data_IF_841115956333
#
_entry.id   IF_841115956333
#
_cell.length_a   1.000
_cell.length_b   1.000
_cell.length_c   1.000
_cell.angle_alpha   90.00
_cell.angle_beta   90.00
_cell.angle_gamma   90.00
#
_symmetry.space_group_name_H-M   'P 1'
#
loop_
_entity.id
_entity.type
_entity.pdbx_description
1 polymer ?
#
# COMPACT_ATOMS: atom_id res chain seq x y z
N UNK A 1 34.29 -1.58 -13.81
CA UNK A 1 32.81 -1.28 -13.82
C UNK A 1 32.58 0.35 -14.66
N UNK A 2 31.39 0.29 -15.97
CA UNK A 2 31.74 1.64 -16.48
C UNK A 2 30.70 2.07 -15.97
N UNK A 3 30.85 3.49 -15.45
CA UNK A 3 30.01 4.72 -15.36
C UNK A 3 28.96 4.41 -15.81
N UNK A 4 27.84 4.24 -15.51
CA UNK A 4 26.22 4.76 -16.06
C UNK A 4 26.38 6.02 -16.38
N UNK A 5 25.88 5.97 -17.54
CA UNK A 5 25.69 7.59 -18.33
C UNK A 5 24.61 8.07 -17.54
N UNK A 6 24.86 9.36 -16.45
CA UNK A 6 23.70 10.57 -16.59
C UNK A 6 23.35 10.92 -17.94
N UNK A 7 21.46 11.01 -17.69
CA UNK A 7 20.80 11.38 -18.73
C UNK A 7 21.29 13.06 -18.74
N UNK A 8 22.01 13.45 -19.89
CA UNK A 8 22.55 15.17 -20.28
C UNK A 8 20.84 15.22 -20.05
N UNK A 9 21.11 16.23 -19.39
CA UNK A 9 19.54 17.44 -19.35
C UNK A 9 19.34 18.12 -20.82
N UNK A 10 19.04 18.02 -21.57
CA UNK A 10 19.37 18.56 -23.17
C UNK A 10 19.02 20.05 -22.71
N UNK A 11 19.35 20.74 -23.42
CA UNK A 11 18.86 22.17 -23.42
C UNK A 11 17.53 22.64 -23.37
N UNK A 12 16.93 22.74 -22.19
CA UNK A 12 15.72 23.35 -22.33
C UNK A 12 15.37 24.42 -22.44
N UNK A 13 14.44 24.73 -23.51
CA UNK A 13 13.77 26.17 -23.91
C UNK A 13 14.01 27.27 -22.92
N UNK A 14 14.21 28.29 -22.87
CA UNK A 14 14.43 29.22 -22.01
C UNK A 14 12.77 29.66 -21.22
N UNK A 15 12.46 29.38 -19.97
CA UNK A 15 11.32 29.11 -19.67
C UNK A 15 10.12 28.40 -19.42
N UNK A 16 11.15 27.02 -19.59
CA UNK A 16 10.09 25.80 -19.15
C UNK A 16 10.49 25.02 -18.27
N UNK A 17 9.84 25.48 -16.56
CA UNK A 17 10.62 24.76 -15.32
C UNK A 17 10.12 22.93 -15.72
N UNK A 18 11.62 22.18 -16.20
CA UNK A 18 11.05 20.26 -16.60
C UNK A 18 10.64 19.67 -15.52
N UNK A 19 10.79 20.19 -14.30
CA UNK A 19 10.78 19.51 -12.87
C UNK A 19 8.71 19.45 -12.31
N UNK A 20 8.51 20.82 -13.14
CA UNK A 20 6.73 21.16 -12.85
C UNK A 20 6.12 20.86 -14.36
N UNK A 21 4.71 20.38 -14.48
CA UNK A 21 3.94 20.45 -15.54
C UNK A 21 3.01 21.86 -15.29
N UNK A 22 2.28 21.73 -16.18
CA UNK A 22 1.45 23.13 -16.70
C UNK A 22 0.70 23.35 -15.31
N UNK A 23 0.30 24.64 -15.70
CA UNK A 23 -0.77 24.89 -14.44
C UNK A 23 -2.15 24.80 -14.83
N UNK A 24 -2.73 23.97 -13.97
CA UNK A 24 -4.12 23.57 -13.97
C UNK A 24 -4.67 24.47 -13.55
N UNK A 25 -6.41 24.78 -15.10
CA UNK A 25 -7.30 25.56 -14.41
C UNK A 25 -8.29 24.54 -13.73
N UNK A 26 -8.39 23.43 -13.61
CA UNK A 26 -9.29 22.04 -12.81
C UNK A 26 -8.66 21.98 -11.11
N UNK A 27 -9.93 21.22 -10.85
CA UNK A 27 -9.24 20.59 -9.69
C UNK A 27 -9.17 19.09 -9.87
N UNK A 28 -7.99 18.43 -9.58
CA UNK A 28 -7.77 17.45 -10.00
C UNK A 28 -8.83 16.25 -8.86
N UNK A 29 -9.48 16.59 -8.05
CA UNK A 29 -10.63 15.99 -7.64
C UNK A 29 -11.70 15.59 -8.23
N UNK A 30 -11.97 17.48 -8.26
CA UNK A 30 -13.96 17.06 -8.88
C UNK A 30 -14.31 18.01 -10.15
N UNK A 31 -12.75 17.90 -10.69
CA UNK A 31 -12.93 19.01 -12.25
C UNK A 31 -13.60 20.45 -12.42
N UNK A 32 -13.89 20.82 -10.84
CA UNK A 32 -14.29 22.02 -10.73
C UNK A 32 -13.17 23.13 -11.32
N UNK A 33 -13.77 24.05 -11.78
CA UNK A 33 -13.00 25.55 -12.44
C UNK A 33 -12.54 26.38 -11.43
N UNK A 34 -13.55 26.84 -10.49
CA UNK A 34 -13.43 27.36 -9.16
C UNK A 34 -12.55 27.37 -8.34
N UNK A 35 -10.95 27.87 -8.46
CA UNK A 35 -10.27 27.77 -7.47
C UNK A 35 -9.30 28.59 -6.85
N UNK A 36 -9.04 29.06 -6.00
CA UNK A 36 -8.60 30.08 -5.44
C UNK A 36 -6.95 29.46 -5.02
N UNK A 37 -6.10 30.90 -5.32
CA UNK A 37 -4.93 30.24 -4.65
C UNK A 37 -4.89 30.63 -2.97
N UNK A 38 -4.38 29.86 -2.68
CA UNK A 38 -4.44 29.77 -1.01
C UNK A 38 -2.60 29.87 -0.25
N UNK A 39 -1.74 29.71 -0.85
CA UNK A 39 -0.31 29.95 -0.82
C UNK A 39 0.57 30.21 -1.89
N UNK A 40 1.23 30.89 -2.08
CA UNK A 40 2.56 31.63 -3.08
C UNK A 40 3.20 31.72 -1.96
N UNK A 41 4.83 31.25 -2.35
CA UNK A 41 5.85 31.61 -1.83
C UNK A 41 6.92 31.27 -2.57
N UNK A 42 8.33 32.20 -2.65
CA UNK A 42 9.36 31.41 -3.36
C UNK A 42 9.73 30.10 -2.92
N UNK A 43 9.82 29.38 -3.73
CA UNK A 43 10.68 27.83 -3.39
C UNK A 43 12.33 28.02 -2.81
N UNK A 44 11.91 27.84 -1.59
CA UNK A 44 13.31 28.27 -0.65
C UNK A 44 14.41 27.18 -0.38
N UNK A 45 14.27 26.01 -1.28
CA UNK A 45 14.81 25.37 -1.61
C UNK A 45 16.48 25.04 -2.27
N UNK A 46 17.73 25.04 -1.71
CA UNK A 46 18.85 24.57 -2.90
C UNK A 46 18.74 23.98 -4.03
N UNK A 47 19.16 24.53 -5.02
CA UNK A 47 18.86 24.00 -6.23
C UNK A 47 17.52 23.66 -6.93
N UNK A 48 16.25 24.31 -6.47
CA UNK A 48 15.18 24.09 -6.93
C UNK A 48 14.57 25.62 -7.42
N UNK A 49 15.15 26.50 -8.36
CA UNK A 49 14.59 27.32 -8.65
C UNK A 49 12.82 27.16 -9.09
N UNK A 50 11.98 28.30 -8.34
CA UNK A 50 10.25 28.21 -8.42
C UNK A 50 9.90 28.75 -7.59
N UNK A 51 8.24 28.80 -7.65
CA UNK A 51 7.43 29.43 -6.72
C UNK A 51 6.61 27.93 -6.20
N UNK A 52 6.62 28.41 -4.88
CA UNK A 52 5.62 27.03 -4.79
C UNK A 52 4.22 27.75 -4.53
N UNK A 53 3.30 27.13 -5.43
CA UNK A 53 1.67 28.05 -5.35
C UNK A 53 0.79 26.46 -4.88
N UNK A 54 -0.16 26.84 -3.93
CA UNK A 54 -0.88 25.65 -3.59
C UNK A 54 -2.60 26.67 -3.50
N UNK A 55 -3.37 25.35 -4.39
CA UNK A 55 -4.52 26.24 -5.02
C UNK A 55 -6.20 25.12 -4.23
N UNK A 56 -6.57 25.94 -4.00
CA UNK A 56 -8.10 24.96 -3.41
C UNK A 56 -9.25 25.31 -4.27
N UNK A 57 -10.00 23.88 -4.47
CA UNK A 57 -11.32 24.00 -4.94
C UNK A 57 -12.08 24.76 -3.78
N UNK A 58 -13.11 25.86 -4.57
CA UNK A 58 -14.22 25.84 -4.01
C UNK A 58 -15.31 24.97 -3.14
N UNK A 59 -15.39 23.58 -4.27
CA UNK A 59 -16.42 23.13 -4.42
C UNK A 59 -16.42 22.21 -3.33
N UNK A 60 -14.98 21.40 -3.59
CA UNK A 60 -15.13 19.97 -2.92
C UNK A 60 -13.77 20.15 -1.91
N UNK A 61 -13.26 21.61 -1.84
CA UNK A 61 -12.15 22.63 -0.77
C UNK A 61 -10.95 21.15 -0.53
N UNK A 62 -10.55 20.37 -1.85
CA UNK A 62 -9.45 19.81 -2.01
C UNK A 62 -8.25 20.94 -2.18
N UNK A 63 -7.03 20.80 -1.71
CA UNK A 63 -6.00 21.93 -1.65
C UNK A 63 -5.25 21.01 -2.25
N UNK A 64 -4.19 21.82 -3.09
CA UNK A 64 -3.24 21.19 -4.28
C UNK A 64 -1.82 22.03 -4.86
N UNK A 65 -0.74 21.42 -4.65
CA UNK A 65 0.44 22.18 -5.40
C UNK A 65 0.24 22.15 -6.72
N UNK A 66 -0.19 23.68 -7.73
CA UNK A 66 -0.27 24.04 -8.80
C UNK A 66 0.70 24.83 -8.93
N UNK A 67 2.08 24.59 -10.56
CA UNK A 67 1.92 23.37 -11.14
C UNK A 67 1.88 21.70 -10.49
N UNK A 68 1.92 21.02 -10.59
CA UNK A 68 2.39 19.59 -10.02
C UNK A 68 3.71 19.69 -10.71
N UNK A 69 4.51 18.87 -9.74
CA UNK A 69 5.54 17.97 -9.84
C UNK A 69 5.35 17.08 -11.71
N UNK A 70 6.60 16.97 -11.98
CA UNK A 70 6.75 16.23 -13.18
C UNK A 70 7.30 14.69 -12.11
N UNK A 71 6.82 13.83 -12.90
CA UNK A 71 7.92 12.14 -12.44
C UNK A 71 9.03 12.66 -11.74
N UNK A 72 10.03 13.06 -12.66
CA UNK A 72 11.24 13.02 -12.37
C UNK A 72 11.34 14.17 -11.02
N UNK A 73 10.25 15.24 -11.56
CA UNK A 73 10.57 15.74 -9.61
C UNK A 73 10.16 15.24 -8.99
N UNK A 74 9.29 14.50 -8.73
CA UNK A 74 8.91 13.45 -7.36
C UNK A 74 9.36 12.73 -7.12
N UNK A 75 10.75 12.26 -7.79
CA UNK A 75 11.24 11.10 -7.69
C UNK A 75 13.04 11.99 -7.13
N UNK A 76 12.80 12.98 -8.03
CA UNK A 76 14.31 14.03 -7.58
C UNK A 76 13.85 14.10 -6.02
N UNK A 77 12.41 15.08 -5.62
CA UNK A 77 12.29 15.13 -4.49
C UNK A 77 12.76 13.64 -3.33
N UNK A 78 11.99 13.03 -4.09
CA UNK A 78 12.17 11.61 -2.88
C UNK A 78 13.59 11.01 -2.69
N UNK A 79 14.43 11.06 -3.51
CA UNK A 79 15.64 11.01 -3.53
C UNK A 79 17.10 12.09 -2.39
N UNK A 80 16.59 13.27 -2.57
CA UNK A 80 17.04 14.63 -2.33
C UNK A 80 16.55 14.47 -0.43
N UNK A 81 15.77 13.85 -0.04
CA UNK A 81 16.01 13.19 1.41
C UNK A 81 16.64 12.73 2.07
N UNK A 82 16.97 12.99 3.27
CA UNK A 82 18.29 12.42 3.51
C UNK A 82 17.34 11.29 4.48
N UNK A 83 18.39 9.87 3.98
CA UNK A 83 18.29 8.62 4.70
C UNK A 83 18.41 8.63 6.24
N UNK A 84 17.10 8.90 6.71
CA UNK A 84 17.00 8.93 8.07
C UNK A 84 18.27 8.06 8.83
N UNK A 85 19.42 8.34 9.17
CA UNK A 85 20.59 7.98 9.66
C UNK A 85 20.31 7.97 11.00
N UNK A 86 20.17 6.83 11.98
CA UNK A 86 20.16 6.88 13.58
C UNK A 86 19.45 7.32 14.28
N UNK A 87 17.71 7.27 13.13
CA UNK A 87 16.50 7.56 14.29
C UNK A 87 16.05 6.37 15.41
N UNK A 88 16.60 5.41 15.42
CA UNK A 88 15.75 4.13 16.33
C UNK A 88 15.93 4.56 17.59
N UNK A 89 16.86 5.24 18.14
CA UNK A 89 17.46 5.59 19.64
C UNK A 89 17.13 6.66 19.81
N UNK A 90 16.63 7.74 19.20
CA UNK A 90 15.79 9.27 19.74
C UNK A 90 14.62 9.44 19.82
N UNK A 91 14.16 10.17 20.78
CA UNK A 91 12.55 10.18 21.33
C UNK A 91 11.35 10.00 19.91
N UNK A 92 11.82 10.72 19.19
CA UNK A 92 11.03 10.51 17.47
C UNK A 92 10.95 9.35 16.87
N UNK A 93 12.06 8.73 17.34
CA UNK A 93 11.99 7.18 16.81
C UNK A 93 10.92 5.65 17.39
N UNK A 94 11.38 6.84 18.34
CA UNK A 94 10.26 5.76 19.86
C UNK A 94 8.81 6.14 19.41
N UNK A 95 8.59 7.43 19.36
CA UNK A 95 7.15 7.90 19.16
C UNK A 95 6.86 7.19 17.63
N UNK A 96 7.49 7.32 16.61
CA UNK A 96 7.42 6.46 15.69
C UNK A 96 6.47 5.01 15.66
N UNK A 97 7.83 4.40 16.30
CA UNK A 97 7.21 2.90 16.67
C UNK A 97 6.32 2.98 17.66
N UNK A 98 5.91 3.72 18.55
CA UNK A 98 4.91 3.47 19.40
C UNK A 98 3.23 3.62 18.17
N UNK A 99 3.47 4.80 17.56
CA UNK A 99 2.82 4.94 16.84
C UNK A 99 2.28 3.56 15.20
N UNK A 100 3.41 3.36 14.89
CA UNK A 100 3.02 2.58 14.12
C UNK A 100 2.54 0.82 14.75
N UNK A 101 2.78 0.11 16.18
CA UNK A 101 2.49 -0.40 17.53
C UNK A 101 1.03 0.04 17.13
N UNK A 102 0.90 1.04 17.24
CA UNK A 102 -0.90 1.44 17.43
C UNK A 102 -1.70 1.88 15.98
N UNK A 103 -0.87 1.36 15.29
CA UNK A 103 -1.41 1.23 13.48
C UNK A 103 -1.45 -0.01 13.39
N UNK A 104 -0.85 -0.67 13.53
CA UNK A 104 -1.07 -1.93 13.71
C UNK A 104 -2.34 -3.55 14.54
N UNK A 105 -2.11 -2.83 15.92
CA UNK A 105 -2.84 -2.97 16.63
C UNK A 105 -4.46 -2.32 16.06
N UNK A 106 -4.50 -1.38 15.24
CA UNK A 106 -5.85 -1.27 15.24
C UNK A 106 -6.71 -2.46 13.69
N UNK A 107 -5.49 -3.46 13.45
CA UNK A 107 -6.26 -4.58 13.05
C UNK A 107 -6.64 -5.73 13.57
N UNK A 108 -6.28 -5.73 14.78
CA UNK A 108 -6.93 -6.92 15.74
C UNK A 108 -7.86 -7.31 15.81
N UNK A 109 -8.98 -6.45 15.55
CA UNK A 109 -10.24 -7.01 15.67
C UNK A 109 -10.87 -7.72 14.49
N UNK A 110 -10.00 -7.68 13.33
CA UNK A 110 -10.12 -8.66 12.37
C UNK A 110 -9.67 -9.53 12.26
N UNK A 111 -9.51 -10.81 11.18
CA UNK A 111 -8.86 -11.93 11.08
C UNK A 111 -7.15 -11.74 10.94
N UNK A 112 -6.02 -12.50 11.51
CA UNK A 112 -4.86 -12.11 11.32
C UNK A 112 -4.69 -12.28 9.96
N UNK A 113 -4.00 -10.89 9.17
CA UNK A 113 -4.04 -11.31 7.75
C UNK A 113 -2.43 -11.85 7.49
N UNK A 114 -2.21 -12.74 6.63
CA UNK A 114 -0.96 -13.65 6.04
C UNK A 114 -0.05 -12.95 5.06
N UNK A 115 -0.88 -11.80 4.74
CA UNK A 115 0.17 -11.06 3.28
C UNK A 115 -0.32 -9.81 4.14
N UNK A 116 0.51 -8.81 3.84
CA UNK A 116 0.35 -7.42 3.90
C UNK A 116 1.21 -6.44 3.03
N UNK A 117 1.16 -5.48 2.31
CA UNK A 117 1.77 -4.97 1.71
C UNK A 117 1.84 -3.24 1.90
N UNK A 118 2.48 -2.88 2.39
CA UNK A 118 2.98 -1.76 3.00
C UNK A 118 3.68 -0.70 1.50
N UNK A 119 2.68 0.25 1.30
CA UNK A 119 2.75 1.15 0.26
C UNK A 119 3.53 2.41 0.67
N UNK A 120 4.72 2.74 -0.03
CA UNK A 120 5.69 3.99 0.46
C UNK A 120 6.26 3.75 1.79
N UNK A 121 7.06 2.21 1.34
CA UNK A 121 7.72 1.11 2.60
C UNK A 121 8.57 2.22 3.35
N UNK A 122 9.27 2.91 2.37
CA UNK A 122 10.82 3.39 2.65
C UNK A 122 11.60 2.24 2.98
N UNK A 123 12.01 2.68 4.63
CA UNK A 123 13.17 2.24 5.20
C UNK A 123 12.52 0.94 5.90
N UNK A 124 10.85 0.49 5.66
CA UNK A 124 10.14 -0.44 6.67
C UNK A 124 9.97 -0.52 7.90
N UNK A 125 10.34 0.68 8.47
CA UNK A 125 9.55 0.58 10.15
C UNK A 125 8.62 0.45 10.33
N UNK A 126 7.58 0.48 9.92
CA UNK A 126 6.01 0.46 9.68
C UNK A 126 6.02 -1.39 10.08
N UNK A 127 6.37 -2.21 8.97
CA UNK A 127 6.64 -3.56 9.14
C UNK A 127 7.20 -4.45 10.14
N UNK A 128 8.46 -3.60 10.15
CA UNK A 128 8.96 -4.42 11.43
C UNK A 128 8.12 -3.52 12.68
N UNK A 129 7.59 -2.45 13.21
CA UNK A 129 6.71 -2.73 14.07
C UNK A 129 5.56 -3.40 14.04
N UNK A 130 5.18 -3.89 12.72
CA UNK A 130 3.37 -4.45 12.46
C UNK A 130 3.37 -5.70 12.97
N UNK A 131 5.22 -6.89 12.92
CA UNK A 131 5.33 -8.18 12.84
C UNK A 131 5.49 -8.14 14.57
N UNK A 132 5.45 -7.52 15.38
CA UNK A 132 5.44 -7.68 16.70
C UNK A 132 4.30 -7.64 17.04
N UNK A 133 2.69 -6.99 16.20
CA UNK A 133 1.53 -7.33 16.62
C UNK A 133 0.77 -8.72 15.78
N UNK A 134 1.40 -8.82 14.74
CA UNK A 134 0.48 -9.68 13.77
C UNK A 134 2.05 -10.60 13.24
N UNK A 135 2.72 -11.74 13.83
CA UNK A 135 3.71 -12.36 13.78
C UNK A 135 3.80 -13.23 12.97
N UNK A 136 2.32 -14.01 12.85
CA UNK A 136 2.14 -15.03 11.54
C UNK A 136 1.85 -13.85 10.09
N UNK A 137 1.95 -12.93 10.17
CA UNK A 137 2.02 -11.86 8.62
C UNK A 137 3.20 -11.73 7.94
N UNK A 138 3.32 -12.23 6.71
CA UNK A 138 3.96 -11.87 5.80
C UNK A 138 3.89 -10.14 5.39
N UNK A 139 4.98 -9.45 5.58
CA UNK A 139 5.15 -7.87 5.10
C UNK A 139 6.14 -7.94 3.75
N UNK A 140 5.40 -7.50 2.82
CA UNK A 140 6.37 -7.03 1.50
C UNK A 140 6.20 -5.39 1.26
N UNK A 141 7.05 -4.67 0.93
CA UNK A 141 7.50 -3.55 0.94
C UNK A 141 7.05 -2.83 -0.52
N UNK A 142 6.25 -1.99 -1.10
CA UNK A 142 6.45 -1.23 -2.23
C UNK A 142 7.22 0.29 -2.04
N UNK A 143 8.01 0.86 -3.08
CA UNK A 143 8.56 2.16 -2.66
C UNK A 143 9.06 2.50 -3.79
N UNK A 144 9.15 3.61 -4.30
CA UNK A 144 9.73 3.91 -5.89
C UNK A 144 11.64 4.55 -5.73
N UNK A 145 11.68 4.32 -4.11
CA UNK A 145 13.40 4.47 -4.14
C UNK A 145 14.05 3.35 -3.88
N UNK A 146 15.37 3.08 -3.78
CA UNK A 146 15.87 1.97 -2.85
C UNK A 146 16.16 1.55 -1.69
N UNK A 147 15.70 2.29 -1.09
CA UNK A 147 15.33 2.58 0.43
C UNK A 147 14.44 1.02 1.05
N UNK A 148 13.29 0.42 -0.19
CA UNK A 148 12.50 -0.50 0.25
C UNK A 148 13.77 -2.01 -0.28
N UNK A 149 14.59 -2.01 -0.78
CA UNK A 149 15.38 -2.90 -0.95
C UNK A 149 16.19 -2.92 0.38
N UNK A 150 16.79 -1.38 0.47
CA UNK A 150 17.44 -1.98 1.98
C UNK A 150 16.83 -2.11 3.10
N UNK A 151 15.22 -2.05 3.18
CA UNK A 151 14.47 -2.76 4.07
C UNK A 151 14.08 -4.36 3.99
N UNK A 152 14.28 -4.93 2.74
CA UNK A 152 14.13 -5.91 2.55
C UNK A 152 15.96 -6.63 3.12
N UNK A 153 16.85 -6.19 2.81
CA UNK A 153 18.21 -6.19 3.43
C UNK A 153 18.41 -6.56 4.74
N UNK A 154 17.64 -5.64 5.19
CA UNK A 154 17.30 -5.47 7.14
C UNK A 154 16.17 -6.46 7.66
N UNK A 155 16.20 -6.99 6.57
CA UNK A 155 14.94 -8.28 7.30
C UNK A 155 13.57 -7.60 7.83
N UNK A 156 13.02 -6.19 7.29
CA UNK A 156 12.00 -5.51 7.87
C UNK A 156 10.78 -5.94 7.10
N UNK A 157 11.31 -6.77 5.85
CA UNK A 157 9.89 -7.04 4.80
C UNK A 157 10.67 -8.40 3.90
N UNK A 158 9.57 -8.78 3.88
CA UNK A 158 9.85 -10.29 2.87
C UNK A 158 10.50 -9.87 1.58
N UNK A 159 9.18 -9.74 0.63
CA UNK A 159 9.39 -8.93 -0.41
C UNK A 159 9.64 -6.86 -0.95
N UNK A 160 10.90 -7.05 -1.49
CA UNK A 160 10.86 -5.21 -1.85
C UNK A 160 9.84 -5.47 -3.70
N UNK A 161 9.22 -4.05 -3.55
CA UNK A 161 8.97 -3.92 -5.05
C UNK A 161 9.01 -2.68 -5.32
N UNK A 162 10.45 -2.39 -6.30
CA UNK A 162 11.14 -1.11 -6.32
C UNK A 162 9.90 -0.19 -7.68
N UNK A 163 9.24 0.68 -7.36
CA UNK A 163 8.07 1.38 -8.60
C UNK A 163 7.16 2.15 -7.85
N UNK A 164 6.21 2.44 -8.69
CA UNK A 164 5.09 3.33 -8.10
C UNK A 164 3.76 1.83 -8.20
N UNK A 165 2.97 2.20 -7.36
CA UNK A 165 2.03 1.13 -7.15
C UNK A 165 1.19 1.51 -8.35
N UNK A 166 0.96 2.18 -9.04
CA UNK A 166 0.41 2.31 -10.65
C UNK A 166 1.03 2.52 -11.97
N UNK A 167 1.96 1.83 -11.78
CA UNK A 167 2.95 0.92 -12.58
C UNK A 167 2.07 0.21 -12.97
N UNK A 168 1.57 -0.45 -14.08
CA UNK A 168 1.09 -0.79 -14.67
C UNK A 168 1.47 -2.89 -14.29
N UNK A 169 2.83 -2.71 -14.65
CA UNK A 169 3.65 -4.07 -14.37
C UNK A 169 3.23 -4.44 -12.98
N UNK A 170 3.71 -3.59 -12.34
CA UNK A 170 3.26 -3.87 -10.79
C UNK A 170 2.42 -3.97 -10.74
N UNK A 171 1.20 -3.15 -10.89
CA UNK A 171 -0.06 -3.44 -10.15
C UNK A 171 -0.25 -5.12 -10.84
N UNK A 172 -0.10 -5.67 -12.07
CA UNK A 172 -0.78 -6.97 -12.63
C UNK A 172 0.17 -7.78 -12.05
N UNK A 173 1.51 -7.52 -11.34
CA UNK A 173 2.01 -8.74 -10.85
C UNK A 173 1.89 -8.72 -9.35
N UNK A 174 0.93 -7.77 -9.00
CA UNK A 174 0.61 -7.76 -7.27
C UNK A 174 -0.88 -8.29 -7.18
N UNK A 175 -1.75 -8.27 -8.30
CA UNK A 175 -3.24 -8.51 -8.29
C UNK A 175 -3.34 -9.23 -7.44
N UNK A 176 -4.69 -9.08 -6.86
CA UNK A 176 -5.28 -9.97 -5.85
C UNK A 176 -4.17 -11.05 -4.25
N UNK A 177 -3.14 -10.36 -4.48
CA UNK A 177 -2.08 -10.99 -3.61
C UNK A 177 -2.31 -10.78 -2.10
N UNK A 178 -2.77 -9.13 -1.84
CA UNK A 178 -2.98 -9.18 0.31
C UNK A 178 -4.03 -8.70 0.57
N UNK A 179 -4.05 -9.15 2.11
CA UNK A 179 -5.24 -9.40 2.60
C UNK A 179 -5.36 -8.10 3.33
N UNK A 180 -3.83 -7.37 3.36
CA UNK A 180 -4.00 -5.86 3.89
C UNK A 180 -3.58 -5.31 2.77
N UNK A 181 -3.37 -3.86 2.66
CA UNK A 181 -2.85 -2.78 2.07
C UNK A 181 -2.44 -1.68 3.14
N UNK A 182 -1.36 -1.33 3.30
CA UNK A 182 -1.20 -0.03 3.98
C UNK A 182 -0.58 1.20 3.41
N UNK A 183 -0.84 2.59 3.59
CA UNK A 183 -0.59 3.94 3.18
C UNK A 183 -0.89 4.79 4.61
N UNK A 184 0.69 5.06 4.92
CA UNK A 184 0.85 5.78 5.89
C UNK A 184 1.67 7.06 5.21
N UNK A 185 1.00 7.93 5.31
CA UNK A 185 1.73 9.00 4.88
C UNK A 185 1.45 9.08 2.83
N UNK A 186 1.84 8.30 2.44
CA UNK A 186 2.12 8.19 0.68
C UNK A 186 1.17 8.71 0.33
N UNK A 187 0.06 8.88 0.42
CA UNK A 187 -1.12 9.21 -0.66
C UNK A 187 -1.12 10.89 -0.93
N UNK A 188 -0.78 11.48 -0.03
CA UNK A 188 -0.75 12.99 -0.39
C UNK A 188 0.52 13.58 -1.10
N UNK A 189 1.03 12.64 -1.55
CA UNK A 189 2.34 12.56 -2.43
C UNK A 189 2.98 11.71 -3.57
N UNK A 190 1.82 11.34 -3.73
CA UNK A 190 1.45 10.68 -5.35
C UNK A 190 0.42 11.66 -6.18
N UNK A 191 1.15 11.24 -7.83
CA UNK A 191 0.79 12.56 -8.49
C UNK A 191 -1.08 12.28 -8.65
N UNK A 192 -1.41 11.48 -8.65
CA UNK A 192 -2.66 11.20 -8.23
C UNK A 192 -3.26 10.04 -7.72
N UNK A 193 -3.88 10.56 -5.85
CA UNK A 193 -4.27 9.91 -5.03
C UNK A 193 -5.54 8.70 -5.42
N UNK A 194 -6.41 8.67 -6.25
CA UNK A 194 -7.70 8.90 -6.82
C UNK A 194 -6.90 7.34 -7.90
N UNK A 195 -6.40 7.45 -8.17
CA UNK A 195 -6.00 6.25 -9.41
C UNK A 195 -4.79 5.55 -7.99
N UNK A 196 -4.46 5.66 -7.00
CA UNK A 196 -3.30 5.02 -6.22
C UNK A 196 -4.63 4.42 -5.44
N UNK A 197 -5.53 4.81 -4.84
CA UNK A 197 -6.79 3.86 -4.36
C UNK A 197 -7.49 2.75 -5.14
N UNK A 198 -7.46 3.34 -6.81
CA UNK A 198 -7.96 2.16 -7.51
C UNK A 198 -7.11 1.22 -7.88
N UNK A 199 -5.83 1.26 -7.65
CA UNK A 199 -4.94 -0.04 -7.62
C UNK A 199 -4.94 -0.74 -6.57
N UNK A 200 -4.74 0.32 -5.25
CA UNK A 200 -4.55 -0.30 -4.18
C UNK A 200 -6.16 -1.43 -3.76
N UNK A 201 -7.06 -0.74 -4.83
CA UNK A 201 -8.44 -2.41 -4.66
C UNK A 201 -7.88 -3.93 -5.60
N UNK A 202 -7.24 -3.38 -7.01
CA UNK A 202 -6.83 -4.81 -7.72
C UNK A 202 -5.80 -5.19 -7.11
N UNK A 203 -4.90 -5.16 -5.89
CA UNK A 203 -4.00 -5.65 -4.91
C UNK A 203 -4.25 -6.31 -4.04
N UNK A 204 -5.53 -5.70 -3.33
CA UNK A 204 -6.11 -6.45 -2.26
C UNK A 204 -7.18 -7.21 -2.65
N UNK A 205 -6.82 -8.75 -1.95
CA UNK A 205 -8.18 -9.97 -2.24
C UNK A 205 -9.38 -9.64 -1.55
N UNK A 206 -10.49 -10.36 -2.83
CA UNK A 206 -11.66 -9.78 -2.16
C UNK A 206 -11.58 -9.63 -0.75
N UNK A 207 -12.55 -9.27 0.60
CA UNK A 207 -12.53 -9.02 1.58
C UNK A 207 -11.28 -8.35 2.32
N UNK A 208 -10.43 -8.33 1.45
CA UNK A 208 -8.98 -7.85 2.40
C UNK A 208 -9.44 -6.40 2.72
N UNK A 209 -8.32 -5.80 3.62
CA UNK A 209 -8.53 -4.21 4.20
C UNK A 209 -7.41 -3.45 4.11
N UNK A 210 -8.14 -2.17 3.36
CA UNK A 210 -6.58 -0.90 3.53
C UNK A 210 -6.82 -0.16 4.14
N UNK A 211 -5.59 0.12 5.06
CA UNK A 211 -5.78 0.69 6.22
C UNK A 211 -4.60 2.31 5.76
N UNK A 212 -5.28 3.34 5.85
CA UNK A 212 -4.38 4.63 4.93
C UNK A 212 -4.28 5.49 6.37
N UNK A 213 -3.74 6.55 5.97
CA UNK A 213 -3.28 7.15 6.85
C UNK A 213 -3.15 8.58 6.28
N UNK A 214 -3.74 10.00 6.54
CA UNK A 214 -3.45 10.91 5.84
C UNK A 214 -3.34 12.23 6.47
N UNK A 215 -2.54 13.31 6.16
CA UNK A 215 -2.89 14.26 7.06
C UNK A 215 -4.35 15.16 6.67
N UNK A 216 -4.82 15.15 8.39
CA UNK A 216 -5.77 16.19 8.17
C UNK A 216 -5.52 17.54 7.85
N UNK A 217 -6.35 18.13 6.43
CA UNK A 217 -6.46 19.47 6.01
C UNK A 217 -6.98 20.43 7.75
N UNK A 218 -5.70 20.79 8.11
CA UNK A 218 -6.07 22.24 9.27
C UNK A 218 -4.85 22.77 9.56
N UNK A 219 -5.17 24.34 9.03
CA UNK A 219 -3.97 24.86 8.23
C UNK A 219 -2.69 24.76 7.42
N UNK A 220 -3.14 25.53 6.92
CA UNK A 220 -2.05 25.46 5.36
C UNK A 220 -0.27 25.05 5.33
N UNK A 221 -0.11 24.21 4.43
CA UNK A 221 0.91 24.30 4.13
C UNK A 221 2.12 25.26 4.88
N UNK A 222 2.83 25.08 5.61
CA UNK A 222 4.05 25.57 5.99
C UNK A 222 3.93 26.92 7.38
N UNK A 223 2.26 27.17 6.73
CA UNK A 223 2.40 28.59 7.53
C UNK A 223 1.85 28.40 9.15
N UNK A 224 2.73 28.34 10.26
CA UNK A 224 3.16 28.64 11.54
C UNK A 224 4.17 29.37 11.68
N UNK A 225 3.77 30.51 11.90
CA UNK A 225 4.47 31.88 12.72
C UNK A 225 4.70 31.45 13.85
N UNK A 226 5.97 30.93 14.09
CA UNK A 226 6.50 31.26 15.87
C UNK A 226 6.67 30.00 16.32
N UNK A 227 7.37 29.01 16.01
CA UNK A 227 7.40 28.05 17.07
C UNK A 227 8.98 27.45 16.85
N UNK A 228 10.00 28.57 17.38
CA UNK A 228 11.28 28.05 17.45
C UNK A 228 12.24 26.50 17.77
N UNK A 229 11.40 26.13 18.43
CA UNK A 229 11.70 25.15 19.39
C UNK A 229 11.24 23.17 18.89
N UNK A 230 11.18 23.03 17.25
CA UNK A 230 10.91 22.09 17.24
C UNK A 230 12.46 21.51 16.38
N UNK A 231 13.17 20.58 16.63
CA UNK A 231 14.60 20.18 16.20
C UNK A 231 14.26 19.89 14.22
N UNK A 232 13.44 19.88 13.94
CA UNK A 232 13.65 19.67 12.53
C UNK A 232 12.39 20.78 12.10
N UNK A 233 13.41 21.21 11.17
CA UNK A 233 12.75 22.60 9.78
C UNK A 233 11.73 21.81 9.17
N UNK A 234 10.62 22.72 8.76
CA UNK A 234 9.39 22.98 8.25
C UNK A 234 9.95 22.01 6.83
N UNK A 235 11.61 22.67 5.93
CA UNK A 235 12.16 21.90 5.00
C UNK A 235 12.25 20.61 4.47
N UNK A 236 12.71 19.72 5.89
CA UNK A 236 12.87 18.74 5.98
C UNK A 236 11.99 17.33 5.95
N UNK A 237 10.48 17.16 5.48
CA UNK A 237 9.60 16.79 4.57
C UNK A 237 9.37 16.60 2.98
N UNK A 238 9.07 16.12 2.69
CA UNK A 238 8.43 15.91 0.88
C UNK A 238 6.75 16.92 1.56
N UNK A 239 6.68 17.98 0.76
CA UNK A 239 5.19 18.66 1.18
C UNK A 239 4.43 17.89 0.27
N UNK A 240 3.08 17.62 1.25
CA UNK A 240 2.04 17.08 0.40
C UNK A 240 1.90 18.02 -1.06
N UNK A 241 1.63 16.94 -1.91
CA UNK A 241 0.65 17.54 -3.12
C UNK A 241 -0.13 17.87 -3.34
N UNK A 242 -0.84 17.23 -2.60
CA UNK A 242 -2.81 17.29 -2.27
C UNK A 242 -2.80 16.71 -0.51
N UNK A 243 -3.78 18.06 -0.38
CA UNK A 243 -4.65 17.93 1.36
C UNK A 243 -5.66 17.96 0.64
N UNK A 244 -6.08 16.50 1.05
CA UNK A 244 -7.54 15.95 0.84
C UNK A 244 -8.54 16.21 2.04
N UNK A 245 -9.68 16.65 1.89
CA UNK A 245 -10.57 16.49 2.88
C UNK A 245 -11.06 15.17 3.16
N UNK A 246 -11.54 14.86 4.46
CA UNK A 246 -11.94 13.65 5.04
C UNK A 246 -13.14 12.95 4.01
N UNK A 247 -13.94 13.90 3.81
CA UNK A 247 -15.19 13.77 3.14
C UNK A 247 -14.70 13.24 2.07
N UNK A 248 -13.72 13.61 0.89
CA UNK A 248 -13.64 13.56 -0.48
C UNK A 248 -13.18 11.81 -0.52
N UNK A 249 -11.65 11.61 0.19
CA UNK A 249 -11.54 10.37 0.55
C UNK A 249 -12.41 9.08 1.01
N UNK A 250 -13.59 9.25 1.79
CA UNK A 250 -14.55 9.01 2.16
C UNK A 250 -15.07 8.51 0.92
N UNK A 251 -16.04 9.49 0.43
CA UNK A 251 -16.61 9.72 -1.21
C UNK A 251 -15.91 8.87 -1.87
N UNK A 252 -14.93 9.11 -2.47
CA UNK A 252 -14.38 8.09 -3.25
C UNK A 252 -13.61 6.62 -2.95
N UNK A 253 -13.47 6.07 -1.49
CA UNK A 253 -13.70 5.13 -1.10
C UNK A 253 -14.65 4.40 -1.36
N UNK A 254 -15.66 4.45 -0.62
CA UNK A 254 -17.35 4.06 -1.09
C UNK A 254 -17.27 3.94 -3.17
N UNK A 255 -17.25 4.81 -3.45
CA UNK A 255 -17.01 4.84 -4.95
C UNK A 255 -16.42 3.82 -5.84
N UNK A 256 -15.21 2.89 -5.18
CA UNK A 256 -14.28 2.24 -5.32
C UNK A 256 -14.39 0.93 -4.65
N UNK A 257 -16.11 0.64 -3.81
CA UNK A 257 -16.25 -0.34 -3.69
C UNK A 257 -15.85 -0.48 -2.39
N UNK A 258 -15.47 0.46 -1.71
CA UNK A 258 -15.03 0.09 -0.22
C UNK A 258 -15.79 0.16 0.79
N UNK A 259 -16.24 -0.42 1.95
CA UNK A 259 -17.21 -0.06 2.68
C UNK A 259 -15.84 0.44 4.26
N UNK A 260 -16.24 1.63 4.90
CA UNK A 260 -15.45 2.27 5.16
C UNK A 260 -16.33 1.84 6.85
N UNK A 261 -14.70 0.90 7.55
CA UNK A 261 -15.02 0.43 8.76
C UNK A 261 -14.67 1.39 10.47
N UNK A 262 -13.96 1.72 9.80
CA UNK A 262 -13.30 3.51 11.01
C UNK A 262 -12.56 4.13 10.48
N UNK A 263 -12.90 5.32 10.68
CA UNK A 263 -12.13 6.50 11.25
C UNK A 263 -11.73 7.23 12.07
N UNK A 264 -10.59 7.43 12.49
CA UNK A 264 -10.43 7.97 13.65
C UNK A 264 -9.02 9.30 13.39
N UNK A 265 -9.00 10.30 14.16
CA UNK A 265 -7.77 11.30 14.18
C UNK A 265 -6.64 10.76 14.51
N UNK A 266 -5.93 10.60 14.50
CA UNK A 266 -4.34 10.08 15.13
C UNK A 266 -3.21 11.32 14.97
N UNK A 267 -2.91 11.54 16.02
CA UNK A 267 -1.30 12.01 16.15
C UNK A 267 -0.13 11.20 16.74
N UNK A 268 1.66 11.80 16.02
CA UNK A 268 2.10 12.15 17.31
C UNK A 268 2.50 13.25 17.21
N UNK A 269 2.35 14.46 16.63
CA UNK A 269 3.17 15.64 16.12
C UNK A 269 2.20 16.59 15.18
N UNK A 270 2.53 17.36 15.13
CA UNK A 270 1.77 18.08 14.12
C UNK A 270 2.08 17.97 12.68
N UNK A 271 1.60 17.38 11.79
CA UNK A 271 -0.18 18.15 11.67
C UNK A 271 -0.95 16.41 12.23
N UNK A 272 -2.35 17.40 12.45
CA UNK A 272 -3.56 15.79 12.99
C UNK A 272 -3.50 14.82 11.68
N UNK A 273 -3.69 13.78 11.85
CA UNK A 273 -4.02 12.92 11.21
C UNK A 273 -4.94 12.08 10.58
N UNK A 274 -5.80 11.70 9.93
CA UNK A 274 -7.14 10.67 9.68
C UNK A 274 -6.54 9.38 9.50
N UNK A 275 -6.50 8.42 10.25
CA UNK A 275 -6.42 6.95 9.92
C UNK A 275 -7.74 6.27 9.71
N UNK A 276 -8.07 5.35 8.66
CA UNK A 276 -9.04 5.01 7.61
C UNK A 276 -8.93 3.64 7.50
N UNK A 277 -9.90 2.59 8.24
CA UNK A 277 -9.72 1.42 8.09
C UNK A 277 -10.83 1.30 6.89
N UNK A 278 -10.57 0.37 5.88
CA UNK A 278 -11.99 0.28 4.31
C UNK A 278 -11.57 -0.98 3.80
N UNK A 279 -12.42 -2.29 3.75
CA UNK A 279 -12.86 -3.44 3.07
C UNK A 279 -13.34 -2.92 2.16
N UNK A 280 -12.63 -3.90 1.40
CA UNK A 280 -13.12 -4.36 -0.28
C UNK A 280 -14.20 -4.87 -0.40
N UNK A 281 -15.00 -4.64 -0.53
CA UNK A 281 -16.29 -5.07 -0.61
C UNK A 281 -16.26 -6.33 -1.80
N UNK A 282 -16.54 -8.01 -1.33
CA UNK A 282 -16.55 -8.74 -2.25
C UNK A 282 -17.31 -8.54 -3.41
N UNK A 283 -17.41 -8.76 -5.33
CA UNK A 283 -17.91 -8.47 -5.77
C UNK A 283 -19.15 -9.70 -5.34
N UNK A 284 -20.21 -8.93 -5.60
CA UNK A 284 -21.41 -10.39 -5.25
C UNK A 284 -21.25 -10.57 -6.72
N UNK A 285 -20.57 -12.03 -7.13
CA UNK A 285 -20.86 -12.96 -8.36
C UNK A 285 -22.36 -12.83 -8.59
N UNK A 286 -22.83 -12.24 -9.60
CA UNK A 286 -24.13 -12.49 -10.23
C UNK A 286 -24.78 -14.42 -9.86
N UNK A 287 -25.42 -14.59 -9.07
CA UNK A 287 -25.76 -16.00 -8.78
C UNK A 287 -25.78 -16.64 -10.07
N UNK A 288 -24.39 -17.37 -10.88
CA UNK A 288 -24.22 -18.04 -11.75
C UNK A 288 -25.66 -18.90 -12.31
N UNK A 289 -26.52 -18.16 -13.28
CA UNK A 289 -27.81 -18.95 -13.48
C UNK A 289 -27.15 -20.29 -14.39
N UNK A 290 -27.48 -21.13 -13.25
CA UNK A 290 -27.54 -22.84 -13.59
C UNK A 290 -28.13 -22.72 -15.34
N UNK A 291 -27.67 -22.84 -15.89
CA UNK A 291 -28.36 -23.60 -17.12
C UNK A 291 -29.02 -24.38 -16.83
N UNK A 292 -30.34 -25.02 -16.51
CA UNK A 292 -30.93 -26.15 -16.21
C UNK A 292 -30.37 -26.94 -17.46
N UNK A 293 -29.80 -28.69 -17.05
CA UNK A 293 -29.60 -29.17 -18.68
C UNK A 293 -30.64 -29.43 -19.32
N UNK A 294 -30.14 -28.91 -20.48
CA UNK A 294 -31.05 -29.16 -21.65
C UNK A 294 -31.63 -30.10 -21.96
N UNK A 295 -32.95 -30.96 -21.41
CA UNK A 295 -33.94 -31.77 -22.05
C UNK A 295 -33.09 -32.39 -23.25
N UNK A 296 -32.70 -33.84 -22.98
CA UNK A 296 -32.67 -34.55 -23.84
C UNK A 296 -33.62 -34.86 -25.63
N UNK A 297 -33.07 -34.78 -26.64
CA UNK A 297 -34.18 -34.69 -27.21
C UNK A 297 -34.60 -36.22 -27.59
N UNK A 298 -35.87 -36.22 -28.07
CA UNK A 298 -36.51 -37.92 -27.63
C UNK A 298 -35.63 -38.95 -28.90
N UNK A 299 -35.58 -40.07 -28.69
CA UNK A 299 -35.87 -41.00 -29.74
C UNK A 299 -36.07 -41.50 -31.41
N UNK A 300 -35.41 -41.00 -32.12
CA UNK A 300 -36.34 -40.75 -33.39
C UNK A 300 -35.68 -42.44 -33.58
N UNK A 301 -36.73 -43.19 -34.57
CA UNK A 301 -36.67 -44.82 -35.03
C UNK A 301 -35.50 -45.12 -35.80
N UNK A 302 -35.52 -46.42 -35.88
CA UNK A 302 -34.78 -47.34 -36.52
C UNK A 302 -34.74 -46.81 -38.31
N UNK A 303 -33.93 -47.29 -39.07
CA UNK A 303 -34.28 -47.30 -40.52
C UNK A 303 -32.75 -48.48 -40.99
N UNK A 304 -32.71 -49.85 -41.41
CA UNK A 304 -31.77 -50.89 -41.56
C UNK A 304 -31.22 -50.41 -42.74
N UNK A 305 -29.98 -50.64 -42.72
CA UNK A 305 -28.31 -51.01 -44.27
C UNK A 305 -26.97 -50.92 -43.62
N UNK A 306 -27.24 -52.07 -43.10
CA UNK A 306 -25.49 -52.84 -43.15
C UNK A 306 -25.21 -53.63 -44.48
N UNK A 307 -24.36 -53.37 -44.88
CA UNK A 307 -23.85 -54.40 -45.16
C UNK A 307 -22.40 -54.83 -44.40
N UNK A 308 -21.23 -55.57 -44.72
CA UNK A 308 -20.83 -56.33 -43.09
C UNK A 308 -19.14 -56.07 -43.24
N UNK A 309 -18.37 -56.22 -41.95
CA UNK A 309 -17.64 -55.97 -41.09
C UNK A 309 -16.30 -57.28 -42.37
N UNK A 310 -15.19 -56.33 -42.49
CA UNK A 310 -13.97 -57.30 -42.42
C UNK A 310 -13.46 -58.00 -41.87
N UNK A 311 -12.99 -59.16 -42.01
CA UNK A 311 -12.15 -60.58 -40.71
C UNK A 311 -11.05 -60.05 -40.87
N UNK A 312 -10.29 -59.39 -40.13
CA UNK A 312 -9.28 -59.88 -40.05
C UNK A 312 -7.95 -58.97 -39.07
N UNK A 313 -7.82 -59.84 -38.26
CA UNK A 313 -6.69 -59.78 -37.04
C UNK A 313 -6.85 -59.57 -35.28
N UNK A 314 -6.33 -60.04 -34.55
CA UNK A 314 -7.15 -60.52 -33.12
C UNK A 314 -7.03 -59.79 -32.26
N UNK A 315 -7.89 -60.61 -31.15
CA UNK A 315 -7.72 -59.89 -29.98
C UNK A 315 -6.75 -59.91 -28.56
N UNK A 316 -6.86 -58.96 -28.04
CA UNK A 316 -5.88 -58.85 -26.38
C UNK A 316 -5.03 -59.64 -25.95
N UNK A 317 -4.24 -59.21 -25.18
CA UNK A 317 -4.37 -58.63 -23.54
C UNK A 317 -3.88 -57.45 -23.09
N UNK A 318 -4.39 -57.03 -21.76
CA UNK A 318 -3.92 -56.39 -20.84
C UNK A 318 -4.67 -57.13 -19.24
N UNK A 319 -4.11 -57.03 -18.02
CA UNK A 319 -2.55 -56.52 -17.76
C UNK A 319 -2.40 -57.80 -17.09
N UNK A 320 -0.88 -57.31 -16.46
CA UNK A 320 -0.55 -58.34 -15.35
C UNK A 320 0.34 -57.21 -13.81
N UNK A 321 0.11 -56.75 -12.54
CA UNK A 321 0.48 -56.91 -11.39
C UNK A 321 1.35 -57.47 -10.83
N UNK A 322 2.49 -57.43 -10.76
CA UNK A 322 3.65 -57.98 -9.76
C UNK A 322 4.44 -56.58 -9.43
N UNK A 323 4.26 -56.60 -8.03
CA UNK A 323 5.23 -55.67 -6.71
C UNK A 323 6.42 -56.81 -6.13
N UNK A 324 7.23 -56.02 -5.59
CA UNK A 324 7.07 -56.12 -4.45
C UNK A 324 7.97 -54.71 -3.83
N UNK A 325 7.59 -54.21 -2.61
CA UNK A 325 7.98 -53.40 -1.44
C UNK A 325 9.36 -53.79 -0.85
N UNK A 326 10.08 -52.75 0.14
CA UNK A 326 10.45 -52.86 1.41
C UNK A 326 12.22 -53.30 1.62
N UNK A 327 12.99 -52.65 2.26
CA UNK A 327 12.92 -52.27 3.36
C UNK A 327 13.14 -51.19 4.03
N UNK A 328 12.96 -50.14 5.13
CA UNK A 328 13.57 -49.51 6.30
C UNK A 328 14.03 -50.32 6.63
N UNK A 329 15.40 -49.51 7.63
CA UNK A 329 15.66 -49.89 9.45
C UNK A 329 15.74 -48.83 10.11
N UNK A 330 15.04 -49.14 11.52
CA UNK A 330 15.16 -48.79 12.52
C UNK A 330 15.91 -47.36 12.76
N UNK A 331 15.40 -46.69 13.33
CA UNK A 331 15.54 -45.96 15.00
C UNK A 331 16.36 -46.18 15.70
N UNK A 332 16.88 -44.85 16.01
CA UNK A 332 17.59 -45.19 17.33
C UNK A 332 16.84 -44.11 18.14
N UNK A 333 16.57 -43.84 19.49
CA UNK A 333 16.39 -42.85 20.68
C UNK A 333 17.40 -42.16 20.91
N UNK A 334 17.24 -40.99 21.24
CA UNK A 334 17.81 -40.21 22.83
C UNK A 334 17.36 -38.78 22.84
N UNK A 335 16.22 -39.42 24.06
CA UNK A 335 16.49 -38.49 25.55
C UNK A 335 17.00 -36.93 25.11
N UNK A 336 16.17 -35.91 25.67
CA UNK A 336 16.54 -35.18 26.52
C UNK A 336 15.94 -33.74 26.28
N UNK A 337 14.78 -33.56 27.57
CA UNK A 337 13.97 -32.50 28.01
C UNK A 337 15.12 -32.07 29.28
N UNK A 338 15.34 -30.94 29.71
CA UNK A 338 14.04 -30.67 30.96
C UNK A 338 14.02 -28.64 30.90
N UNK A 339 13.03 -28.42 31.46
CA UNK A 339 12.80 -26.88 32.40
C UNK A 339 12.16 -25.63 31.50
N UNK A 340 10.92 -25.95 31.96
CA UNK A 340 10.42 -24.47 32.69
C UNK A 340 10.65 -24.40 34.10
N UNK A 341 10.99 -23.00 34.41
CA UNK A 341 10.02 -22.16 34.78
C UNK A 341 10.37 -20.83 35.20
N UNK A 342 9.44 -19.95 35.95
CA UNK A 342 7.96 -19.08 36.14
C UNK A 342 7.78 -18.18 35.38
N UNK A 343 6.61 -17.77 35.61
CA UNK A 343 5.77 -16.56 35.52
C UNK A 343 6.46 -15.26 36.64
N UNK A 344 5.58 -14.19 36.91
CA UNK A 344 5.86 -13.50 37.61
C UNK A 344 4.67 -12.08 36.90
N UNK A 345 3.25 -11.94 36.56
CA UNK A 345 2.91 -11.28 37.96
C UNK A 345 2.16 -9.80 37.73
N UNK A 346 1.42 -9.67 37.75
CA UNK A 346 0.21 -8.76 38.03
C UNK A 346 0.85 -7.14 38.45
N UNK A 347 1.75 -5.99 37.87
CA UNK A 347 0.81 -4.74 39.00
C UNK A 347 -0.32 -3.56 37.93
N UNK A 348 -0.86 -3.70 38.69
CA UNK A 348 -1.92 -2.01 38.18
C UNK A 348 -1.24 -0.82 38.96
N UNK A 349 -1.04 0.35 38.03
CA UNK A 349 -1.13 1.54 39.39
C UNK A 349 -2.39 2.02 39.13
N UNK A 350 -2.65 1.76 40.83
CA UNK A 350 -4.21 2.82 41.10
C UNK A 350 -3.86 3.91 41.07
N UNK A 351 -5.16 4.63 40.75
CA UNK A 351 -5.47 6.14 41.22
C UNK A 351 -4.37 6.09 42.60
N UNK A 352 -4.56 7.78 43.13
CA UNK A 352 -5.48 8.32 43.64
C UNK A 352 -5.59 9.68 43.35
N UNK A 353 -6.86 10.74 43.06
CA UNK A 353 -7.28 12.01 43.28
C UNK A 353 -6.26 13.15 44.05
N UNK A 354 -6.15 13.87 43.98
CA UNK A 354 -6.27 15.24 44.96
C UNK A 354 -6.64 15.27 46.58
N UNK A 355 -5.79 16.83 47.36
CA UNK A 355 -6.15 17.37 46.15
C UNK A 355 -5.07 18.53 45.60
#
# INVERSE_FOLDING_TARGET
>A
MSPTPQPDPGQLAPGVDPFHEPRRDDCPWCGSRQLRTRVRTPERRPGTPGTLVVDECRDCSHAFQNPRPTRDGLLLRRHQYPTEGNVRSNLAGRLRRRHHRVAARALLPYPEPESWLDVGTGLGHFPEAAREIHPYTAFDGLDPTARVEQARAAGRIEEAHQGLLTDPEIAARLRGRYDVVSMFHHLQHTADPREELRVARTVLRPGGLLLVEVPAPARPFGTLPGRRSWPRRPSDRPRPLHLMPLRNLLAELDSLGYEVLVTRACAPLPPRAHRIIARRKAQQTAPSIRRAPSAAPPASSADPSSPPPDPSAPSEPSPDPSAPSEPRPASSADSSAPSTPPAASCTAPADPSAP
#
